data_IF_205601367001
#
_entry.id   IF_205601367001
#
_cell.length_a   1.000
_cell.length_b   1.000
_cell.length_c   1.000
_cell.angle_alpha   90.00
_cell.angle_beta   90.00
_cell.angle_gamma   90.00
#
_symmetry.space_group_name_H-M   'P 1'
#
loop_
_entity.id
_entity.type
_entity.pdbx_description
1 polymer ?
#
# COMPACT_ATOMS: atom_id res chain seq x y z
N UNK A 1 -3.34 16.85 -7.71
CA UNK A 1 -3.16 16.26 -6.37
C UNK A 1 -1.46 16.31 -7.03
N UNK A 2 -0.65 16.94 -6.41
CA UNK A 2 0.39 16.22 -6.51
C UNK A 2 1.18 15.49 -5.80
N UNK A 3 1.28 13.71 -6.34
CA UNK A 3 1.93 12.98 -5.46
C UNK A 3 3.70 12.70 -5.53
N UNK A 4 3.58 13.67 -4.30
CA UNK A 4 5.31 13.71 -4.01
C UNK A 4 5.77 13.24 -3.19
N UNK A 5 6.95 12.18 -3.66
CA UNK A 5 8.12 11.55 -2.38
C UNK A 5 9.02 11.30 -2.14
N UNK A 6 10.36 10.87 -1.74
CA UNK A 6 11.46 11.55 -1.60
C UNK A 6 12.17 11.47 -2.48
N UNK A 7 13.04 12.90 -2.82
CA UNK A 7 14.15 13.14 -3.61
C UNK A 7 15.28 12.51 -3.35
N UNK A 8 15.62 12.07 -2.63
CA UNK A 8 16.93 11.68 -1.85
C UNK A 8 16.82 11.57 -0.67
N UNK A 9 17.95 10.74 0.36
CA UNK A 9 18.52 10.32 1.79
C UNK A 9 19.07 10.37 1.83
N UNK A 10 19.65 10.92 3.34
CA UNK A 10 20.99 10.99 3.87
C UNK A 10 21.89 9.34 4.42
N UNK A 11 22.85 9.31 4.07
CA UNK A 11 23.19 7.96 4.55
C UNK A 11 24.89 8.71 4.73
N UNK A 12 25.22 8.66 6.00
CA UNK A 12 26.62 8.92 6.33
C UNK A 12 27.22 10.33 6.14
N UNK A 13 26.62 11.40 6.08
CA UNK A 13 26.61 12.11 5.71
C UNK A 13 26.91 12.60 4.12
N UNK A 14 26.34 11.77 3.36
CA UNK A 14 26.06 11.65 1.83
C UNK A 14 24.39 11.61 1.83
N UNK A 15 24.37 12.80 0.91
CA UNK A 15 23.46 13.07 -0.17
C UNK A 15 23.12 12.13 -1.26
N UNK A 16 22.50 11.12 -1.26
CA UNK A 16 21.56 10.36 -2.30
C UNK A 16 20.59 10.91 -2.61
N UNK A 17 20.93 11.33 -4.01
CA UNK A 17 19.61 12.19 -4.89
C UNK A 17 19.29 10.85 -5.93
N UNK A 18 17.58 10.51 -6.08
CA UNK A 18 17.08 9.87 -6.70
C UNK A 18 16.86 10.43 -7.86
N UNK A 19 17.73 10.70 -8.90
CA UNK A 19 17.11 11.45 -10.11
C UNK A 19 16.30 9.92 -11.06
N UNK A 20 15.18 10.72 -11.68
CA UNK A 20 14.23 10.10 -12.36
C UNK A 20 14.59 10.48 -13.79
N UNK A 21 15.44 9.78 -14.53
CA UNK A 21 15.32 10.78 -16.50
C UNK A 21 14.10 10.34 -16.63
N UNK A 22 13.45 11.73 -17.67
CA UNK A 22 12.54 12.05 -18.30
C UNK A 22 11.38 11.10 -18.20
N UNK A 23 10.28 11.89 -17.31
CA UNK A 23 8.79 12.00 -17.18
C UNK A 23 8.82 13.20 -18.00
N UNK A 24 9.10 12.50 -19.49
CA UNK A 24 8.47 13.99 -20.38
C UNK A 24 7.83 13.30 -21.30
N UNK A 25 6.35 13.54 -20.82
CA UNK A 25 5.08 12.67 -21.83
C UNK A 25 3.77 14.14 -21.73
N UNK A 26 3.29 13.94 -22.10
CA UNK A 26 1.77 15.19 -22.62
C UNK A 26 1.70 14.88 -21.32
N UNK A 27 1.09 16.21 -20.20
CA UNK A 27 -0.01 16.22 -19.13
C UNK A 27 -0.85 15.50 -19.28
N UNK A 28 -1.12 14.49 -18.68
CA UNK A 28 -2.61 14.18 -18.32
C UNK A 28 -3.52 14.46 -16.98
N UNK A 29 -4.33 14.30 -17.10
CA UNK A 29 -5.15 15.28 -16.21
C UNK A 29 -6.56 14.16 -15.29
N UNK A 30 -6.20 13.45 -14.01
CA UNK A 30 -7.27 12.70 -14.08
C UNK A 30 -8.12 13.42 -12.90
N UNK A 31 -9.12 13.47 -13.01
CA UNK A 31 -10.69 13.87 -12.20
C UNK A 31 -11.38 13.18 -11.11
N UNK A 32 -11.04 11.90 -11.61
CA UNK A 32 -11.72 10.86 -11.07
C UNK A 32 -10.66 10.35 -9.36
N UNK A 33 -11.31 10.36 -8.26
CA UNK A 33 -10.61 10.08 -7.31
C UNK A 33 -11.90 8.86 -6.18
N UNK A 34 -11.73 7.72 -5.78
CA UNK A 34 -12.38 7.37 -5.08
C UNK A 34 -11.77 7.90 -3.72
N UNK A 35 -12.60 7.71 -2.20
CA UNK A 35 -12.47 7.79 -1.40
C UNK A 35 -12.64 6.40 -0.47
N UNK A 36 -12.89 5.59 -0.97
CA UNK A 36 -13.08 4.29 -0.03
C UNK A 36 -12.33 3.37 0.05
N UNK A 37 -10.97 4.29 0.96
CA UNK A 37 -9.66 3.94 1.04
C UNK A 37 -9.57 4.07 2.71
N UNK A 38 -9.30 3.03 3.34
CA UNK A 38 -9.26 3.39 5.01
C UNK A 38 -7.57 3.05 5.09
N UNK A 39 -7.31 3.52 6.30
CA UNK A 39 -6.08 3.78 6.93
C UNK A 39 -6.09 3.17 8.58
N UNK A 40 -5.44 1.97 8.58
CA UNK A 40 -5.32 1.14 9.43
C UNK A 40 -4.44 1.24 9.95
N UNK A 41 -3.94 2.08 11.07
CA UNK A 41 -2.44 2.09 11.65
C UNK A 41 -2.90 1.04 12.84
N UNK A 42 -2.27 -0.09 12.69
CA UNK A 42 -2.11 -1.01 14.07
C UNK A 42 -1.63 -0.52 15.07
N UNK A 43 -2.29 -0.71 16.48
CA UNK A 43 -1.58 -0.95 17.59
C UNK A 43 -2.01 -1.89 18.69
N UNK A 44 -1.13 -1.80 19.63
CA UNK A 44 -0.85 -3.15 20.66
C UNK A 44 -2.33 -3.39 21.21
N UNK A 45 -3.00 -4.58 21.43
CA UNK A 45 -4.23 -5.01 21.65
C UNK A 45 -5.34 -4.56 20.99
N UNK A 46 -5.32 -3.94 19.99
CA UNK A 46 -6.22 -3.84 18.83
C UNK A 46 -7.36 -4.43 18.65
N UNK A 47 -8.85 -4.57 18.76
CA UNK A 47 -9.63 -5.61 18.60
C UNK A 47 -9.84 -5.70 16.92
N UNK A 48 -9.83 -7.16 16.43
CA UNK A 48 -10.36 -7.73 15.21
C UNK A 48 -12.08 -7.07 15.25
N UNK A 49 -12.63 -7.19 15.42
CA UNK A 49 -14.16 -6.82 15.39
C UNK A 49 -14.72 -5.61 14.88
N UNK A 50 -13.72 -4.79 14.34
CA UNK A 50 -13.48 -3.72 13.31
C UNK A 50 -13.49 -3.98 11.83
N UNK A 51 -12.42 -5.44 11.84
CA UNK A 51 -12.40 -5.77 10.33
C UNK A 51 -13.44 -5.98 9.41
N UNK A 52 -14.85 -6.71 9.99
CA UNK A 52 -16.27 -7.16 9.01
C UNK A 52 -16.47 -5.60 8.90
N UNK A 53 -16.74 -4.51 9.93
CA UNK A 53 -17.21 -3.34 9.48
C UNK A 53 -16.99 -2.32 8.63
N UNK A 54 -14.94 -2.37 8.49
CA UNK A 54 -14.44 -1.77 7.89
C UNK A 54 -14.28 -2.41 6.39
N UNK A 55 -14.12 -3.67 6.26
CA UNK A 55 -14.44 -4.03 4.72
C UNK A 55 -15.76 -4.10 4.11
N UNK A 56 -17.14 -3.57 5.00
CA UNK A 56 -18.32 -3.45 4.26
C UNK A 56 -18.67 -2.00 3.74
N UNK A 57 -17.74 -1.37 4.31
CA UNK A 57 -17.60 0.05 3.70
C UNK A 57 -16.87 0.72 3.37
N UNK A 58 -15.47 0.30 3.18
CA UNK A 58 -14.68 0.89 2.18
C UNK A 58 -13.63 -0.41 1.14
N UNK A 59 -13.80 0.00 0.26
CA UNK A 59 -12.95 -1.21 -0.90
C UNK A 59 -11.63 -1.48 -0.74
N UNK A 60 -10.99 -0.81 -0.27
CA UNK A 60 -9.22 -0.64 0.19
C UNK A 60 -8.66 -0.63 1.60
N UNK A 61 -8.41 -1.08 2.41
CA UNK A 61 -7.38 -1.14 3.42
C UNK A 61 -6.25 -1.34 3.45
N UNK A 62 -5.47 0.36 4.03
CA UNK A 62 -3.81 0.33 3.73
C UNK A 62 -3.65 -0.06 5.55
N UNK A 63 -2.65 -0.92 5.54
CA UNK A 63 -2.80 -1.34 7.05
C UNK A 63 -0.91 -0.97 7.16
N UNK A 64 -0.94 -0.19 8.34
CA UNK A 64 0.63 0.06 8.96
C UNK A 64 0.85 -0.53 9.54
N UNK A 65 1.33 -2.05 9.38
CA UNK A 65 1.95 -2.80 10.17
C UNK A 65 3.09 -2.22 11.09
N UNK A 66 2.95 -3.29 11.80
CA UNK A 66 4.42 -3.38 12.80
C UNK A 66 5.68 -3.25 12.60
N UNK A 67 6.78 -2.69 12.94
CA UNK A 67 7.82 -2.63 11.84
C UNK A 67 7.98 -3.18 10.47
N UNK A 68 8.80 -3.51 9.61
CA UNK A 68 8.99 -3.45 8.48
C UNK A 68 7.74 -4.53 7.44
N UNK A 69 6.57 -4.56 8.36
CA UNK A 69 5.32 -5.20 7.98
C UNK A 69 4.58 -6.23 8.73
N UNK A 70 5.00 -6.33 9.92
CA UNK A 70 4.31 -7.45 10.76
C UNK A 70 3.01 -6.95 10.98
N UNK A 71 1.96 -8.28 11.09
CA UNK A 71 0.64 -8.82 10.92
C UNK A 71 0.58 -9.49 12.25
N UNK A 72 0.04 -8.85 13.38
CA UNK A 72 -0.48 -10.17 14.29
C UNK A 72 -1.68 -11.28 13.51
N UNK A 73 -1.29 -12.30 14.38
CA UNK A 73 -2.00 -13.60 13.84
C UNK A 73 -3.63 -13.03 13.64
N UNK A 74 -4.06 -12.92 15.09
CA UNK A 74 -5.39 -12.22 15.44
C UNK A 74 -6.16 -11.61 14.34
N UNK A 75 -5.40 -10.76 13.95
CA UNK A 75 -5.78 -9.95 12.73
C UNK A 75 -5.59 -10.26 11.14
N UNK A 76 -4.29 -10.96 11.08
CA UNK A 76 -4.12 -11.96 10.09
C UNK A 76 -5.63 -12.91 9.87
N UNK A 77 -5.74 -13.52 10.97
CA UNK A 77 -6.99 -14.61 10.77
C UNK A 77 -7.98 -13.83 10.21
N UNK A 78 -8.53 -12.83 11.05
CA UNK A 78 -9.61 -11.89 10.91
C UNK A 78 -9.95 -11.62 9.40
N UNK A 79 -9.10 -10.74 8.84
CA UNK A 79 -8.97 -10.52 7.36
C UNK A 79 -9.14 -12.00 6.52
N UNK A 80 -8.63 -12.99 6.76
CA UNK A 80 -8.64 -14.55 6.13
C UNK A 80 -10.14 -14.55 5.88
N UNK A 81 -11.10 -14.86 7.27
CA UNK A 81 -11.84 -15.02 7.33
C UNK A 81 -13.03 -13.90 6.41
N UNK A 82 -12.97 -12.68 6.37
CA UNK A 82 -13.80 -11.75 5.93
C UNK A 82 -13.28 -12.00 4.68
N UNK A 83 -11.79 -11.93 3.75
CA UNK A 83 -12.02 -12.00 2.49
C UNK A 83 -12.23 -12.96 1.91
N UNK A 84 -13.02 -14.08 2.35
CA UNK A 84 -13.63 -14.89 1.58
C UNK A 84 -15.16 -14.94 1.12
N UNK A 85 -15.34 -13.61 1.44
CA UNK A 85 -17.02 -13.00 0.92
C UNK A 85 -16.89 -12.26 -0.03
N UNK A 86 -15.58 -11.67 -0.72
CA UNK A 86 -15.30 -11.36 -1.74
C UNK A 86 -14.27 -11.61 -2.73
N UNK A 87 -15.10 -10.83 -3.85
CA UNK A 87 -13.50 -11.43 -5.26
C UNK A 87 -12.61 -10.43 -5.29
N UNK A 88 -11.68 -11.27 -5.67
CA UNK A 88 -10.33 -9.90 -5.38
C UNK A 88 -10.42 -9.24 -5.82
N UNK A 89 -10.90 -8.19 -6.66
CA UNK A 89 -11.07 -6.86 -7.09
C UNK A 89 -11.63 -6.19 -6.36
N UNK A 90 -12.64 -7.02 -5.92
CA UNK A 90 -13.63 -5.88 -4.77
C UNK A 90 -12.67 -5.09 -3.95
N UNK A 91 -11.98 -6.31 -3.24
CA UNK A 91 -11.34 -5.43 -1.56
C UNK A 91 -9.37 -5.79 -1.85
N UNK A 92 -9.46 -4.61 -2.09
CA UNK A 92 -7.48 -4.37 -2.17
C UNK A 92 -6.91 -4.23 -0.41
N UNK A 93 -5.91 -5.17 -0.19
CA UNK A 93 -5.64 -5.28 0.82
C UNK A 93 -3.50 -4.54 0.70
N UNK A 94 -3.45 -3.21 0.80
CA UNK A 94 -2.18 -2.43 1.30
C UNK A 94 -1.52 -2.76 2.66
N UNK A 95 -0.07 -3.09 2.57
CA UNK A 95 0.90 -3.34 3.63
C UNK A 95 1.71 -2.35 3.57
N UNK A 96 1.55 -1.45 4.37
CA UNK A 96 2.52 -0.37 4.87
C UNK A 96 3.43 -0.64 5.90
N UNK A 97 4.36 0.33 6.24
CA UNK A 97 5.54 0.11 7.93
C UNK A 97 5.00 1.44 8.34
N UNK A 98 5.07 1.29 9.79
CA UNK A 98 5.20 1.92 10.54
C UNK A 98 6.72 3.04 10.91
N UNK A 99 7.20 2.14 9.89
CA UNK A 99 9.18 3.04 10.17
C UNK A 99 9.30 3.94 8.56
N UNK A 100 9.97 5.06 9.65
CA UNK A 100 10.25 5.85 8.36
C UNK A 100 10.88 5.95 7.43
N UNK A 101 11.84 4.94 7.94
CA UNK A 101 13.08 4.89 6.44
C UNK A 101 13.36 3.89 5.62
N UNK A 102 12.88 2.79 6.23
CA UNK A 102 13.32 1.24 5.79
C UNK A 102 12.61 0.78 4.67
N UNK A 103 10.77 1.40 4.99
CA UNK A 103 10.12 0.93 3.87
C UNK A 103 9.37 -0.91 4.58
N UNK A 104 8.49 -1.00 3.51
CA UNK A 104 7.56 -2.14 4.05
C UNK A 104 8.75 -3.26 3.36
N UNK A 105 9.10 -4.57 4.12
CA UNK A 105 8.90 -5.73 3.60
C UNK A 105 8.66 -6.22 4.52
N UNK A 106 7.48 -7.32 3.68
CA UNK A 106 6.81 -8.68 4.46
C UNK A 106 7.89 -9.88 4.72
N UNK A 107 8.83 -10.05 3.84
CA UNK A 107 9.42 -11.29 3.66
C UNK A 107 10.69 -11.10 4.72
N UNK A 108 10.77 -9.91 5.45
CA UNK A 108 12.09 -10.26 6.77
C UNK A 108 11.55 -10.60 7.88
N UNK A 109 10.08 -11.01 8.08
CA UNK A 109 9.75 -11.41 9.38
C UNK A 109 9.08 -12.52 8.37
N UNK A 110 8.71 -13.90 9.49
CA UNK A 110 8.10 -14.86 9.50
C UNK A 110 6.78 -14.69 9.38
N UNK A 111 6.01 -13.98 10.56
CA UNK A 111 4.47 -13.24 10.77
C UNK A 111 3.95 -12.24 9.15
N UNK A 112 5.24 -11.91 8.87
CA UNK A 112 5.02 -10.77 7.38
C UNK A 112 5.07 -12.26 6.45
N UNK A 113 5.34 -12.96 6.46
CA UNK A 113 6.01 -14.18 5.05
C UNK A 113 4.25 -14.79 4.87
N UNK A 114 4.17 -15.11 6.51
CA UNK A 114 2.55 -15.79 6.39
C UNK A 114 1.66 -15.20 5.98
N UNK A 115 1.26 -13.65 6.42
CA UNK A 115 0.12 -12.91 5.82
C UNK A 115 0.40 -12.72 4.45
N UNK A 116 1.53 -12.51 3.48
CA UNK A 116 1.73 -12.25 2.19
C UNK A 116 0.89 -14.25 1.67
N UNK A 117 1.74 -14.79 2.16
CA UNK A 117 1.40 -16.23 1.22
C UNK A 117 -0.68 -16.53 1.19
N UNK A 118 -0.96 -16.08 2.39
CA UNK A 118 -2.34 -16.46 2.63
C UNK A 118 -3.20 -15.08 1.90
N UNK A 119 -2.90 -13.90 1.93
CA UNK A 119 -3.81 -12.61 1.81
C UNK A 119 -2.94 -12.10 0.64
N UNK A 120 -3.90 -11.33 -0.52
CA UNK A 120 -3.53 -10.58 -1.46
C UNK A 120 -3.15 -9.31 -1.17
N UNK A 121 -2.53 -9.14 -0.21
CA UNK A 121 -1.24 -7.98 -0.41
C UNK A 121 -0.56 -7.22 -1.21
N UNK A 122 -0.80 -5.89 -1.53
CA UNK A 122 -0.13 -5.25 -2.30
C UNK A 122 1.24 -4.41 -1.29
N UNK A 123 2.20 -4.09 -1.78
CA UNK A 123 3.40 -4.13 -0.42
C UNK A 123 3.89 -2.63 -1.10
N UNK A 124 3.95 -1.81 0.21
CA UNK A 124 4.23 -0.29 -0.80
C UNK A 124 5.86 -0.28 -0.38
N UNK A 125 6.49 -1.13 -0.46
CA UNK A 125 7.95 -0.71 -0.49
C UNK A 125 8.44 0.49 0.33
N UNK A 126 8.89 1.48 -0.46
CA UNK A 126 9.46 2.80 -0.25
C UNK A 126 8.73 3.85 -0.20
N UNK A 127 7.28 3.24 -0.69
CA UNK A 127 6.50 4.33 -1.09
C UNK A 127 6.23 5.00 0.43
N UNK A 128 6.02 6.71 0.54
CA UNK A 128 5.34 7.01 1.57
C UNK A 128 4.05 6.80 1.52
N UNK A 129 3.52 7.06 2.61
CA UNK A 129 2.02 6.98 3.18
C UNK A 129 1.23 7.52 2.13
N UNK A 130 1.46 8.95 2.57
CA UNK A 130 0.53 9.79 1.59
C UNK A 130 0.53 9.45 -0.11
N UNK A 131 2.07 8.92 -0.87
CA UNK A 131 1.82 8.54 -2.34
C UNK A 131 0.86 7.17 -2.38
N UNK A 132 0.92 6.27 -1.31
CA UNK A 132 0.19 4.84 -1.28
C UNK A 132 -1.54 6.03 -1.55
N UNK A 133 -1.63 6.34 -0.79
CA UNK A 133 -2.96 6.56 -0.53
C UNK A 133 -3.33 7.81 -1.64
N UNK A 134 -2.77 8.53 -2.17
CA UNK A 134 -3.46 8.99 -3.15
C UNK A 134 -3.33 8.43 -4.29
N UNK A 135 -2.04 7.59 -4.91
CA UNK A 135 -2.04 6.60 -5.37
C UNK A 135 -3.37 5.46 -6.21
N UNK A 136 -3.40 4.89 -4.60
CA UNK A 136 -4.74 3.93 -4.69
C UNK A 136 -5.98 4.85 -4.94
N UNK A 137 -6.59 5.13 -4.33
CA UNK A 137 -7.71 6.85 -4.81
C UNK A 137 -7.90 6.72 -5.98
N UNK A 138 -6.91 7.03 -6.88
CA UNK A 138 -6.55 7.28 -8.35
C UNK A 138 -6.64 6.23 -9.04
N UNK A 139 -6.34 5.10 -8.75
CA UNK A 139 -6.61 3.70 -9.28
C UNK A 139 -8.05 3.42 -8.97
N UNK A 140 -8.15 3.08 -7.60
CA UNK A 140 -10.14 2.83 -7.98
C UNK A 140 -10.62 3.62 -8.29
N UNK A 141 -10.75 5.07 -8.68
CA UNK A 141 -11.01 6.30 -9.48
C UNK A 141 -11.77 5.50 -10.66
N UNK A 142 -10.59 4.89 -11.30
CA UNK A 142 -10.55 4.11 -12.68
C UNK A 142 -11.79 3.17 -12.61
N UNK A 143 -12.09 2.47 -12.06
CA UNK A 143 -13.46 1.51 -11.69
C UNK A 143 -12.45 0.11 -12.30
N UNK A 144 -11.61 -0.27 -12.77
CA UNK A 144 -10.57 -1.62 -12.66
C UNK A 144 -11.71 -2.73 -12.02
N UNK A 145 -11.44 -3.93 -12.47
CA UNK A 145 -12.05 -5.34 -12.19
C UNK A 145 -11.37 -6.40 -12.38
N UNK A 146 -9.92 -5.87 -13.28
CA UNK A 146 -8.88 -6.84 -12.73
C UNK A 146 -7.97 -6.47 -11.90
N UNK A 147 -7.85 -7.55 -10.93
CA UNK A 147 -6.68 -7.11 -10.26
C UNK A 147 -5.01 -7.34 -10.68
N UNK A 148 -5.08 -7.73 -11.71
CA UNK A 148 -3.62 -7.42 -12.30
C UNK A 148 -3.04 -6.22 -12.50
N UNK A 149 -4.17 -5.54 -13.26
CA UNK A 149 -4.01 -4.17 -13.98
C UNK A 149 -3.95 -3.54 -12.58
N UNK A 150 -4.69 -3.75 -11.79
CA UNK A 150 -4.38 -2.95 -10.36
C UNK A 150 -2.92 -2.81 -9.77
N UNK A 151 -2.54 -4.24 -9.76
CA UNK A 151 -1.63 -4.27 -9.44
C UNK A 151 -0.46 -3.49 -10.45
N UNK A 152 -0.35 -4.05 -11.54
CA UNK A 152 0.39 -3.01 -12.81
C UNK A 152 0.57 -1.35 -12.26
N UNK A 153 -0.87 -0.78 -12.33
CA UNK A 153 -0.64 0.37 -12.01
C UNK A 153 0.04 0.79 -10.48
N UNK A 154 -0.51 0.24 -9.53
CA UNK A 154 0.13 0.39 -8.27
C UNK A 154 1.39 0.32 -8.09
N UNK A 155 2.30 -0.79 -9.06
CA UNK A 155 3.90 -0.41 -8.99
C UNK A 155 4.14 0.05 -10.23
N UNK A 156 3.25 0.97 -11.17
CA UNK A 156 4.07 1.79 -12.05
C UNK A 156 4.78 2.83 -11.29
N UNK A 157 5.76 3.47 -11.79
CA UNK A 157 6.66 4.30 -10.97
C UNK A 157 5.99 5.73 -11.38
N UNK A 158 5.38 6.63 -10.46
CA UNK A 158 4.78 8.47 -10.78
C UNK A 158 5.43 9.17 -10.14
N UNK A 159 6.21 9.80 -10.96
CA UNK A 159 7.64 10.47 -10.75
C UNK A 159 8.58 9.91 -9.22
N UNK A 160 8.50 10.43 -8.40
CA UNK A 160 9.67 9.57 -7.48
C UNK A 160 8.62 9.02 -6.39
N UNK A 161 7.36 8.40 -6.36
CA UNK A 161 7.07 7.76 -5.15
C UNK A 161 7.35 5.96 -4.95
N UNK A 162 8.13 5.24 -6.23
CA UNK A 162 8.50 4.13 -5.88
C UNK A 162 9.65 4.09 -6.53
N UNK A 163 11.02 3.66 -5.70
CA UNK A 163 12.54 3.56 -6.01
C UNK A 163 13.10 2.43 -6.59
N UNK A 164 12.25 1.00 -6.02
CA UNK A 164 12.71 -0.20 -6.07
C UNK A 164 13.01 -0.78 -7.33
N UNK A 165 13.87 -1.16 -7.63
CA UNK A 165 14.37 -1.76 -9.30
C UNK A 165 14.00 -2.88 -8.53
N UNK A 166 13.00 -3.70 -9.95
CA UNK A 166 12.94 -5.42 -9.74
C UNK A 166 14.13 -5.58 -9.95
#
# INVERSE_FOLDING_TARGET
>A
MCIRDRLGQIHDNTVVYYIQKDICGPVRFFNRMDRKVFLLKLTPGMSTEIIPHILSVYDCIIIEGFGVGGLPDRLRQALLEEMQHYKAHEKILIMATQVTYEGSSMDTYVVGRAAREQLPFLETYDMTLEAVLGKIMWILGLHMEDRKEIERLFYKKINYDLFRNE
#
